data_IF_905237965778
#
_entry.id   IF_905237965778
#
_cell.length_a   1.000
_cell.length_b   1.000
_cell.length_c   1.000
_cell.angle_alpha   90.00
_cell.angle_beta   90.00
_cell.angle_gamma   90.00
#
_symmetry.space_group_name_H-M   'P 1'
#
loop_
_entity.id
_entity.type
_entity.pdbx_description
1 polymer ?
#
# COMPACT_ATOMS: atom_id res chain seq x y z
N UNK A 1 61.97 -8.01 -59.00
CA UNK A 1 61.51 -6.91 -58.87
C UNK A 1 61.08 -7.47 -57.37
N UNK A 2 61.08 -7.41 -56.54
CA UNK A 2 60.61 -7.71 -55.05
C UNK A 2 59.74 -6.43 -54.68
N UNK A 3 58.42 -6.61 -55.04
CA UNK A 3 57.58 -5.71 -54.26
C UNK A 3 57.56 -5.40 -52.83
N UNK A 4 57.42 -4.37 -52.02
CA UNK A 4 57.38 -4.77 -50.65
C UNK A 4 56.48 -4.90 -49.98
N UNK A 5 56.41 -6.73 -48.87
CA UNK A 5 55.38 -7.12 -48.98
C UNK A 5 55.08 -6.19 -47.53
N UNK A 6 55.17 -5.03 -47.14
CA UNK A 6 55.01 -4.20 -46.02
C UNK A 6 54.02 -3.10 -46.39
N UNK A 7 53.34 -2.80 -47.58
CA UNK A 7 52.79 -2.14 -47.48
C UNK A 7 51.14 -2.70 -47.52
N UNK A 8 51.25 -3.64 -48.34
CA UNK A 8 49.87 -4.41 -48.03
C UNK A 8 49.37 -5.07 -46.49
N UNK A 9 50.28 -4.98 -45.60
CA UNK A 9 49.51 -5.02 -44.11
C UNK A 9 49.24 -4.12 -43.60
N UNK A 10 49.52 -2.75 -44.38
CA UNK A 10 49.51 -1.57 -43.35
C UNK A 10 48.20 -0.97 -44.14
N UNK A 11 47.91 -1.14 -45.29
CA UNK A 11 46.76 -0.88 -46.04
C UNK A 11 45.78 -2.03 -45.53
N UNK A 12 45.78 -2.99 -45.36
CA UNK A 12 44.45 -3.74 -44.94
C UNK A 12 44.26 -3.67 -43.18
N UNK A 13 45.46 -2.80 -42.49
CA UNK A 13 45.18 -2.63 -41.25
C UNK A 13 44.39 -1.30 -41.16
N UNK A 14 44.38 -0.77 -42.22
CA UNK A 14 43.82 0.77 -42.31
C UNK A 14 42.25 0.58 -42.82
N UNK A 15 41.75 -0.62 -43.76
CA UNK A 15 40.78 -1.02 -44.32
C UNK A 15 40.24 -1.15 -42.84
N UNK A 16 40.29 -2.64 -41.93
CA UNK A 16 39.66 -3.20 -40.75
C UNK A 16 39.40 -2.00 -40.19
N UNK A 17 40.36 -1.12 -39.82
CA UNK A 17 39.72 -0.07 -38.76
C UNK A 17 38.39 0.82 -39.08
N UNK A 18 39.16 1.71 -40.76
CA UNK A 18 37.94 1.81 -41.14
C UNK A 18 36.37 1.08 -40.99
N UNK A 19 36.30 -0.39 -41.44
CA UNK A 19 35.61 -1.39 -41.57
C UNK A 19 34.62 -1.26 -39.60
N UNK A 20 35.81 -1.22 -39.16
CA UNK A 20 35.20 -1.35 -37.65
C UNK A 20 34.25 -0.25 -36.88
N UNK A 21 35.25 1.40 -37.73
CA UNK A 21 34.40 2.56 -37.12
C UNK A 21 32.74 2.69 -38.01
N UNK A 22 32.66 2.19 -39.54
CA UNK A 22 31.02 1.72 -39.57
C UNK A 22 30.73 0.88 -39.20
N UNK A 23 31.05 -0.12 -38.49
CA UNK A 23 30.05 -1.44 -37.87
C UNK A 23 29.92 -0.58 -36.55
N UNK A 24 30.43 0.17 -35.95
CA UNK A 24 30.34 0.96 -34.74
C UNK A 24 29.43 2.12 -34.67
N UNK A 25 28.91 2.92 -36.05
CA UNK A 25 28.46 3.59 -36.27
C UNK A 25 26.84 2.87 -36.39
N UNK A 26 26.82 1.52 -37.37
CA UNK A 26 25.86 1.11 -37.53
C UNK A 26 25.23 0.96 -36.32
N UNK A 27 26.23 0.07 -35.32
CA UNK A 27 25.37 0.04 -33.77
C UNK A 27 24.93 0.83 -33.39
N UNK A 28 25.45 1.88 -32.88
CA UNK A 28 25.01 3.03 -32.14
C UNK A 28 23.57 3.24 -33.15
N UNK A 29 23.33 3.95 -34.37
CA UNK A 29 22.20 4.19 -34.93
C UNK A 29 20.84 2.87 -34.16
N UNK A 30 21.50 1.68 -34.50
CA UNK A 30 20.35 0.59 -34.39
C UNK A 30 20.18 0.67 -32.54
N UNK A 31 21.09 0.78 -32.38
CA UNK A 31 20.81 1.36 -30.63
C UNK A 31 19.95 1.75 -30.10
N UNK A 32 20.06 3.26 -30.79
CA UNK A 32 19.41 4.27 -30.68
C UNK A 32 17.79 4.36 -31.00
N UNK A 33 17.72 3.42 -32.32
CA UNK A 33 16.10 3.39 -32.36
C UNK A 33 15.84 2.35 -31.84
N UNK A 34 16.35 1.09 -31.71
CA UNK A 34 15.80 0.07 -30.22
C UNK A 34 15.23 0.76 -29.21
N UNK A 35 16.66 1.45 -28.61
CA UNK A 35 16.16 2.11 -27.33
C UNK A 35 14.44 3.14 -27.54
N UNK A 36 14.37 3.78 -28.65
CA UNK A 36 13.38 4.82 -28.53
C UNK A 36 12.12 3.97 -29.02
N UNK A 37 12.03 2.80 -29.28
CA UNK A 37 11.26 1.92 -29.27
C UNK A 37 10.05 1.41 -28.62
N UNK A 38 10.91 1.11 -27.20
CA UNK A 38 11.60 0.95 -25.79
C UNK A 38 11.03 1.84 -24.94
N UNK A 39 10.61 3.13 -25.31
CA UNK A 39 10.49 4.29 -24.70
C UNK A 39 9.14 4.59 -24.33
N UNK A 40 8.18 4.25 -22.82
CA UNK A 40 7.31 4.01 -22.76
C UNK A 40 6.63 5.47 -23.07
N UNK A 41 5.64 5.09 -23.98
CA UNK A 41 4.76 6.23 -24.71
C UNK A 41 3.25 6.04 -24.28
N UNK A 42 2.76 5.54 -23.69
CA UNK A 42 1.66 5.20 -22.85
C UNK A 42 1.48 4.50 -21.75
N UNK A 43 0.97 5.23 -20.46
CA UNK A 43 0.55 5.08 -19.11
C UNK A 43 -1.02 4.47 -19.18
N UNK A 44 -1.70 3.33 -18.64
CA UNK A 44 -3.34 2.77 -18.52
C UNK A 44 -3.16 2.93 -17.35
N UNK A 45 -3.67 3.41 -16.69
CA UNK A 45 -4.46 3.07 -15.08
C UNK A 45 -5.42 2.59 -14.53
N UNK A 46 -6.22 1.51 -14.40
CA UNK A 46 -6.80 0.27 -14.36
C UNK A 46 -7.52 0.41 -12.93
N UNK A 47 -8.76 0.73 -12.30
CA UNK A 47 -9.42 0.33 -11.13
C UNK A 47 -9.33 2.02 -10.49
N UNK A 48 -9.07 2.70 -11.26
CA UNK A 48 -9.51 4.38 -10.71
C UNK A 48 -10.71 4.85 -10.92
N UNK A 49 -11.23 5.73 -9.75
CA UNK A 49 -12.82 6.03 -10.50
C UNK A 49 -12.49 7.16 -11.52
N UNK A 50 -13.58 7.80 -12.03
CA UNK A 50 -12.98 8.63 -13.77
C UNK A 50 -12.60 9.93 -13.12
N UNK A 51 -13.10 10.37 -12.01
CA UNK A 51 -12.55 11.99 -11.36
C UNK A 51 -11.32 12.25 -10.75
N UNK A 52 -10.59 11.49 -10.40
CA UNK A 52 -9.58 11.13 -9.95
C UNK A 52 -7.87 11.06 -10.84
N UNK A 53 -7.55 11.52 -10.73
CA UNK A 53 -5.94 11.35 -11.13
C UNK A 53 -4.52 10.88 -10.11
N UNK A 54 -4.00 10.06 -10.96
CA UNK A 54 -2.93 9.58 -10.10
C UNK A 54 -1.72 9.89 -10.23
N UNK A 55 -1.51 10.65 -9.49
CA UNK A 55 -0.05 11.38 -9.35
C UNK A 55 1.10 10.93 -9.88
N UNK A 56 2.06 11.79 -10.33
CA UNK A 56 3.44 10.73 -10.38
C UNK A 56 3.44 9.53 -11.36
N UNK A 57 2.82 9.14 -12.47
CA UNK A 57 2.70 8.12 -13.44
C UNK A 57 3.22 8.42 -14.07
N UNK A 58 3.05 10.25 -14.53
CA UNK A 58 3.69 10.75 -15.83
C UNK A 58 5.20 10.89 -15.81
N UNK A 59 6.09 10.85 -14.35
CA UNK A 59 7.29 10.80 -14.61
C UNK A 59 7.82 9.34 -14.91
N UNK A 60 7.18 8.34 -15.32
CA UNK A 60 7.39 6.91 -16.01
C UNK A 60 7.81 7.25 -17.59
N UNK A 61 6.95 8.33 -18.22
CA UNK A 61 6.89 8.48 -19.66
C UNK A 61 8.07 8.99 -20.08
N UNK A 62 8.62 8.35 -21.53
CA UNK A 62 9.98 8.33 -22.00
C UNK A 62 11.26 7.49 -21.28
N UNK A 63 11.06 7.09 -20.15
CA UNK A 63 11.59 6.10 -19.82
C UNK A 63 11.15 4.63 -20.58
N UNK A 64 12.76 4.34 -20.90
CA UNK A 64 13.13 2.92 -21.40
C UNK A 64 12.18 2.02 -20.36
N UNK A 65 11.08 1.24 -21.02
CA UNK A 65 10.53 0.07 -20.35
C UNK A 65 11.67 -0.93 -19.62
N UNK A 66 12.67 -1.36 -20.39
CA UNK A 66 13.29 -2.34 -19.32
C UNK A 66 13.88 -1.79 -18.23
N UNK A 67 14.43 -0.86 -17.83
CA UNK A 67 14.88 -0.51 -16.96
C UNK A 67 14.01 0.75 -15.94
N UNK A 68 12.44 0.22 -16.20
CA UNK A 68 11.81 0.69 -14.99
C UNK A 68 11.89 -0.12 -13.61
N UNK A 69 12.19 0.45 -12.29
CA UNK A 69 12.19 -0.61 -11.78
C UNK A 69 10.73 -0.50 -10.88
N UNK A 70 9.83 -1.50 -10.85
CA UNK A 70 8.30 -1.66 -10.66
C UNK A 70 8.20 -1.29 -8.99
N UNK A 71 9.31 -1.45 -8.31
CA UNK A 71 9.45 -1.59 -6.93
C UNK A 71 9.28 -0.46 -6.28
N UNK A 72 10.02 0.57 -7.14
CA UNK A 72 10.90 1.94 -6.35
C UNK A 72 9.60 2.67 -6.84
N UNK A 73 9.28 2.14 -8.37
CA UNK A 73 8.23 3.23 -9.27
C UNK A 73 6.77 3.35 -8.37
N UNK A 74 6.74 1.95 -7.39
CA UNK A 74 5.43 1.49 -6.83
C UNK A 74 5.45 2.78 -5.65
N UNK A 75 6.50 2.09 -4.82
CA UNK A 75 6.57 2.97 -3.33
C UNK A 75 6.51 4.74 -3.49
N UNK A 76 7.58 5.51 -4.89
CA UNK A 76 7.33 6.78 -5.36
C UNK A 76 5.94 7.11 -4.92
N UNK A 77 5.34 6.07 -6.24
CA UNK A 77 3.73 6.50 -6.56
C UNK A 77 2.09 6.37 -5.56
N UNK A 78 2.95 5.31 -4.51
CA UNK A 78 1.88 5.15 -3.40
C UNK A 78 1.62 6.35 -2.44
N UNK A 79 3.23 6.82 -1.95
CA UNK A 79 3.46 7.70 -1.16
C UNK A 79 2.97 9.06 -1.48
N UNK A 80 2.95 9.31 -2.93
CA UNK A 80 2.08 11.16 -3.13
C UNK A 80 0.65 10.89 -3.41
N UNK A 81 0.04 9.12 -3.40
CA UNK A 81 -1.34 8.54 -3.49
C UNK A 81 -1.97 8.36 -2.28
N UNK A 82 -2.02 9.11 -1.12
CA UNK A 82 -2.18 8.54 0.23
C UNK A 82 -3.48 7.54 0.07
N UNK A 83 -4.37 7.93 -0.39
CA UNK A 83 -6.07 7.45 -0.92
C UNK A 83 -5.79 6.23 -1.87
N UNK A 84 -4.50 5.92 -2.80
CA UNK A 84 -4.82 4.55 -3.36
C UNK A 84 -3.06 3.99 -3.23
N UNK A 85 -3.15 2.47 -3.43
CA UNK A 85 -2.05 1.79 -3.44
C UNK A 85 -2.59 0.85 -4.74
N UNK A 86 -0.84 1.06 -5.38
CA UNK A 86 -0.36 0.49 -6.65
C UNK A 86 -0.06 -1.19 -6.29
N UNK A 87 -1.52 -2.11 -6.78
CA UNK A 87 -1.18 -3.34 -6.69
C UNK A 87 -0.23 -4.06 -7.36
N UNK A 88 -0.22 -3.26 -9.13
CA UNK A 88 0.35 -4.26 -10.06
C UNK A 88 0.77 -2.95 -10.99
N UNK A 89 2.23 -2.84 -11.24
CA UNK A 89 3.08 -2.52 -12.81
C UNK A 89 3.05 -3.58 -13.52
N UNK A 90 2.94 -3.35 -14.64
CA UNK A 90 2.69 -4.29 -15.90
C UNK A 90 3.44 -3.57 -17.24
N UNK A 91 4.60 -4.16 -17.68
CA UNK A 91 5.07 -3.86 -18.75
C UNK A 91 4.58 -4.55 -20.02
N UNK A 92 4.08 -3.75 -20.60
CA UNK A 92 3.34 -3.83 -22.26
C UNK A 92 4.43 -3.96 -23.51
N UNK A 93 4.75 -4.40 -23.44
CA UNK A 93 5.89 -4.03 -24.76
C UNK A 93 5.46 -3.91 -26.39
N UNK A 94 5.70 -2.92 -26.92
CA UNK A 94 7.24 -2.46 -26.64
C UNK A 94 7.09 -1.21 -25.21
N UNK A 95 6.02 -0.72 -25.61
CA UNK A 95 6.10 1.07 -25.21
C UNK A 95 5.10 1.52 -24.22
N UNK A 96 4.13 0.58 -23.09
CA UNK A 96 3.09 0.59 -22.66
C UNK A 96 3.01 0.09 -21.37
N UNK A 97 2.72 0.88 -20.45
CA UNK A 97 2.71 0.09 -18.70
C UNK A 97 1.56 0.45 -18.68
N UNK A 98 1.13 -0.99 -18.06
CA UNK A 98 0.03 -0.58 -16.98
C UNK A 98 -0.02 -0.45 -15.45
N UNK A 99 -0.83 0.07 -15.39
CA UNK A 99 -0.78 0.37 -13.77
C UNK A 99 -2.44 0.09 -12.78
N UNK A 100 -2.66 -1.18 -12.05
CA UNK A 100 -3.13 -1.27 -11.13
C UNK A 100 -3.51 -0.75 -10.33
N UNK A 101 -4.11 0.26 -9.78
CA UNK A 101 -4.35 0.49 -8.64
C UNK A 101 -6.00 0.23 -7.72
N UNK A 102 -5.63 0.25 -6.37
CA UNK A 102 -6.92 0.12 -5.27
C UNK A 102 -7.08 0.95 -4.46
N UNK A 103 -8.71 1.63 -4.80
CA UNK A 103 -8.89 2.88 -3.15
C UNK A 103 -8.68 2.25 -2.25
N UNK A 104 -8.09 2.97 -1.27
CA UNK A 104 -8.24 2.88 -0.03
C UNK A 104 -9.21 3.63 0.72
N UNK A 105 -10.38 3.16 1.72
CA UNK A 105 -10.66 3.95 2.40
C UNK A 105 -10.92 4.09 3.77
N UNK A 106 -11.05 5.39 4.38
CA UNK A 106 -11.34 5.78 5.77
C UNK A 106 -11.69 4.67 6.35
N UNK A 107 -10.77 4.23 7.72
CA UNK A 107 -11.25 3.32 8.60
C UNK A 107 -11.36 3.71 9.87
N UNK A 108 -10.73 4.51 10.50
CA UNK A 108 -10.49 4.68 12.06
C UNK A 108 -9.53 6.23 11.69
N UNK A 109 -9.73 6.61 13.11
CA UNK A 109 -8.66 8.23 13.34
C UNK A 109 -7.66 7.70 14.00
N UNK A 110 -6.76 7.65 14.12
CA UNK A 110 -5.47 7.54 15.21
C UNK A 110 -5.13 8.87 15.93
N UNK A 111 -5.54 8.55 17.34
CA UNK A 111 -5.14 10.48 18.14
C UNK A 111 -3.91 10.44 18.51
N UNK A 112 -2.92 11.10 18.13
CA UNK A 112 -1.20 11.58 18.37
C UNK A 112 -1.46 12.45 19.19
N UNK A 113 -2.32 12.97 19.90
CA UNK A 113 -2.40 14.27 21.08
C UNK A 113 -2.27 15.28 20.61
N UNK A 114 -1.86 15.84 19.51
CA UNK A 114 -1.28 17.28 18.67
C UNK A 114 -2.22 16.87 17.49
N UNK A 115 -3.23 15.99 17.09
CA UNK A 115 -3.95 15.78 15.94
C UNK A 115 -4.28 14.56 15.43
N UNK A 116 -4.57 13.89 14.61
CA UNK A 116 -5.14 12.99 13.79
C UNK A 116 -4.59 12.00 12.86
N UNK A 117 -4.36 10.54 12.57
CA UNK A 117 -3.76 10.61 11.52
C UNK A 117 -4.82 9.45 10.96
N UNK A 118 -5.75 9.97 9.94
CA UNK A 118 -6.73 9.19 9.21
C UNK A 118 -6.17 7.91 9.06
N UNK A 119 -6.47 6.62 9.17
CA UNK A 119 -6.03 5.55 8.62
C UNK A 119 -6.78 4.35 7.88
N UNK A 120 -6.08 4.07 6.90
CA UNK A 120 -6.91 2.69 5.92
C UNK A 120 -6.86 1.58 7.28
N UNK A 121 -7.86 0.60 6.38
CA UNK A 121 -7.59 -0.74 7.12
C UNK A 121 -6.64 -1.39 7.35
N UNK A 122 -5.66 -1.33 6.01
CA UNK A 122 -4.38 -1.96 6.36
C UNK A 122 -2.85 -1.07 6.98
N UNK A 123 -3.80 -0.06 7.60
CA UNK A 123 -2.95 0.86 8.63
C UNK A 123 -2.10 1.78 7.39
N UNK A 124 -2.36 2.38 6.29
CA UNK A 124 -1.85 3.06 5.37
C UNK A 124 -2.27 4.81 6.11
N UNK A 125 -1.44 5.57 6.11
CA UNK A 125 -2.19 7.23 6.78
C UNK A 125 -2.68 7.93 5.34
N UNK A 126 -4.02 8.00 5.24
CA UNK A 126 -5.02 9.30 3.96
C UNK A 126 -4.08 10.44 4.24
N UNK A 127 -4.64 10.76 5.39
CA UNK A 127 -4.42 12.41 5.96
C UNK A 127 -3.92 12.62 7.62
N UNK A 128 -3.69 13.67 7.46
CA UNK A 128 -3.21 14.26 8.83
C UNK A 128 -4.05 15.31 9.02
N UNK A 129 -4.90 15.70 10.30
CA UNK A 129 -5.72 16.06 10.52
C UNK A 129 -5.48 16.87 11.94
N UNK A 130 -5.38 18.21 12.15
CA UNK A 130 -5.65 18.68 13.70
C UNK A 130 -6.77 19.24 13.82
N UNK A 131 -7.86 18.89 13.26
CA UNK A 131 -9.22 18.48 14.14
C UNK A 131 -10.16 17.38 12.76
N UNK A 132 -10.76 16.76 13.86
CA UNK A 132 -11.61 15.87 12.74
C UNK A 132 -12.41 16.35 12.33
N UNK A 133 -12.60 15.90 10.81
CA UNK A 133 -12.92 16.26 9.79
C UNK A 133 -14.15 15.15 9.52
N UNK A 134 -14.39 14.14 10.14
CA UNK A 134 -15.79 13.06 9.91
C UNK A 134 -15.93 12.53 11.11
N UNK A 135 -16.85 13.14 12.04
CA UNK A 135 -17.06 12.63 13.43
C UNK A 135 -17.98 11.11 12.82
N UNK A 136 -18.23 10.34 11.68
CA UNK A 136 -18.68 9.06 11.80
C UNK A 136 -17.67 7.85 11.41
N UNK A 137 -16.37 8.23 11.74
CA UNK A 137 -15.31 7.34 11.68
C UNK A 137 -14.91 7.41 13.18
N UNK A 138 -14.43 5.73 13.48
CA UNK A 138 -13.65 5.65 14.99
C UNK A 138 -13.40 6.33 15.23
N UNK A 139 -12.31 6.73 16.85
CA UNK A 139 -10.73 7.08 17.18
C UNK A 139 -10.12 6.24 17.98
N UNK A 140 -8.82 5.45 17.77
CA UNK A 140 -8.23 5.13 17.81
C UNK A 140 -7.91 5.87 19.05
N UNK A 141 -7.51 5.72 20.69
CA UNK A 141 -6.91 6.09 21.89
C UNK A 141 -5.50 5.35 21.92
N UNK A 142 -4.53 5.65 21.84
CA UNK A 142 -3.50 4.65 22.10
C UNK A 142 -2.32 4.44 23.23
N UNK A 143 -1.87 3.94 24.14
CA UNK A 143 -1.25 3.93 25.17
C UNK A 143 0.09 4.23 25.13
N UNK A 144 0.97 4.81 23.77
CA UNK A 144 2.22 5.07 23.69
C UNK A 144 1.92 6.71 22.76
N UNK A 145 2.91 7.39 23.38
CA UNK A 145 3.40 8.53 22.35
C UNK A 145 4.15 8.11 21.09
N UNK A 146 2.81 8.67 20.03
CA UNK A 146 3.27 8.58 18.69
C UNK A 146 3.35 10.26 17.91
N UNK A 147 5.10 10.64 17.44
CA UNK A 147 4.98 11.99 17.34
C UNK A 147 3.90 11.90 16.40
N UNK A 148 3.29 13.20 16.12
CA UNK A 148 2.45 14.01 14.79
C UNK A 148 3.36 14.09 13.46
N UNK A 149 4.40 14.98 14.09
CA UNK A 149 5.82 15.22 12.28
C UNK A 149 6.12 13.84 12.51
N UNK A 150 6.34 12.89 13.31
CA UNK A 150 6.71 11.71 12.74
C UNK A 150 6.61 10.81 11.30
N UNK A 151 5.24 11.15 11.22
CA UNK A 151 4.63 10.30 9.95
C UNK A 151 4.36 11.46 9.23
N UNK A 152 3.70 11.03 7.83
CA UNK A 152 3.05 12.12 6.74
C UNK A 152 2.05 11.08 5.48
N UNK A 153 1.29 11.60 5.29
CA UNK A 153 0.14 10.98 4.49
C UNK A 153 1.35 10.42 3.24
N UNK A 154 0.50 8.74 3.25
CA UNK A 154 1.27 7.63 2.36
C UNK A 154 2.05 6.87 3.18
N UNK A 155 2.41 7.43 4.19
CA UNK A 155 3.20 5.79 5.17
C UNK A 155 2.15 5.11 5.70
N UNK A 156 3.18 3.98 5.72
CA UNK A 156 2.32 3.10 6.69
C UNK A 156 2.42 3.19 8.63
N UNK A 157 1.76 2.50 8.97
CA UNK A 157 1.76 2.43 10.82
C UNK A 157 1.90 0.74 11.06
N UNK A 158 2.91 0.55 11.00
CA UNK A 158 3.21 -0.73 11.47
C UNK A 158 3.33 -0.92 13.09
N UNK A 159 2.36 -0.74 13.67
CA UNK A 159 2.56 -1.19 14.72
C UNK A 159 1.01 -2.74 14.82
N UNK A 160 1.91 -3.65 15.40
CA UNK A 160 1.06 -5.12 15.23
C UNK A 160 -0.64 -5.02 16.22
N UNK A 161 -0.57 -4.31 16.94
CA UNK A 161 -1.98 -3.79 17.89
C UNK A 161 -2.53 -2.94 17.01
N UNK A 162 -2.42 -2.12 16.33
CA UNK A 162 -3.13 -0.95 15.42
C UNK A 162 -3.43 -1.49 14.89
N UNK A 163 -2.93 -2.46 14.01
CA UNK A 163 -3.40 -3.17 12.74
C UNK A 163 -4.31 -4.17 12.81
N UNK A 164 -4.46 -5.31 14.14
CA UNK A 164 -5.16 -5.63 14.85
C UNK A 164 -6.22 -5.27 15.37
N UNK A 165 -6.76 -3.97 15.62
CA UNK A 165 -7.67 -3.33 16.07
C UNK A 165 -8.52 -2.88 14.75
N UNK A 166 -7.58 -2.47 13.80
CA UNK A 166 -8.63 -1.98 12.63
C UNK A 166 -9.32 -3.19 11.28
N UNK A 167 -8.53 -4.52 11.69
CA UNK A 167 -9.20 -5.86 11.77
C UNK A 167 -10.32 -6.34 12.32
N UNK A 168 -10.01 -5.93 13.70
CA UNK A 168 -11.33 -6.34 14.59
C UNK A 168 -12.63 -4.97 13.97
N UNK A 169 -12.55 -3.66 14.07
CA UNK A 169 -13.52 -2.89 13.27
C UNK A 169 -14.13 -3.64 11.95
N UNK A 170 -13.70 -4.00 11.19
CA UNK A 170 -14.35 -4.64 10.05
C UNK A 170 -15.14 -5.76 10.24
N UNK A 171 -14.41 -6.81 11.21
CA UNK A 171 -15.47 -7.59 11.96
C UNK A 171 -16.30 -7.06 13.11
N UNK A 172 -16.41 -6.37 14.02
CA UNK A 172 -17.77 -6.03 14.28
C UNK A 172 -18.40 -5.22 13.89
N UNK A 173 -17.97 -4.46 12.47
CA UNK A 173 -18.61 -3.92 11.46
C UNK A 173 -19.44 -4.74 10.19
N UNK A 174 -18.92 -6.27 10.26
CA UNK A 174 -19.73 -7.05 9.80
C UNK A 174 -21.11 -7.82 10.58
N UNK A 175 -20.73 -7.56 11.79
CA UNK A 175 -21.98 -8.16 12.82
C UNK A 175 -23.15 -7.01 12.14
N UNK A 176 -23.08 -5.72 11.55
CA UNK A 176 -23.99 -4.69 11.74
C UNK A 176 -23.82 -3.92 12.85
N UNK A 177 -23.03 -3.56 13.46
CA UNK A 177 -22.51 -3.33 14.70
C UNK A 177 -21.53 -2.00 14.31
N UNK A 178 -21.93 -1.06 14.55
CA UNK A 178 -21.02 0.64 14.25
C UNK A 178 -19.85 0.89 15.64
N UNK A 179 -18.61 0.54 15.18
CA UNK A 179 -17.86 1.18 16.12
C UNK A 179 -17.92 2.66 16.09
N UNK A 180 -17.18 2.81 17.19
CA UNK A 180 -17.54 4.61 17.69
C UNK A 180 -16.52 4.78 18.05
N UNK A 181 -16.17 4.27 19.07
CA UNK A 181 -14.30 4.43 20.07
C UNK A 181 -13.47 3.23 20.27
N UNK A 182 -12.31 3.21 20.20
CA UNK A 182 -11.53 2.21 20.02
C UNK A 182 -10.64 2.79 21.36
N UNK A 183 -9.92 1.86 22.55
CA UNK A 183 -9.19 2.55 23.09
C UNK A 183 -8.13 0.58 23.46
N UNK A 184 -6.95 1.28 22.95
CA UNK A 184 -5.36 0.39 22.79
C UNK A 184 -5.01 0.43 24.13
N UNK A 185 -5.05 0.27 25.27
CA UNK A 185 -4.47 -0.31 26.85
C UNK A 185 -3.17 -0.71 26.72
N UNK A 186 -2.49 -1.35 25.62
CA UNK A 186 -1.78 -2.34 25.32
C UNK A 186 -2.16 -3.63 24.61
N UNK A 187 -0.91 -4.54 23.89
CA UNK A 187 -1.22 -5.67 23.39
C UNK A 187 -2.29 -6.50 24.02
N UNK A 188 -2.42 -6.84 25.22
CA UNK A 188 -3.31 -7.49 25.70
C UNK A 188 -4.54 -6.82 26.07
N UNK A 189 -4.87 -5.59 25.68
CA UNK A 189 -6.18 -4.91 25.64
C UNK A 189 -6.57 -4.31 24.83
N UNK A 190 -7.24 -4.52 23.42
CA UNK A 190 -7.80 -3.87 22.25
C UNK A 190 -9.48 -3.73 22.73
N UNK A 191 -10.07 -2.51 23.68
CA UNK A 191 -11.52 -2.31 23.47
C UNK A 191 -11.81 -1.53 22.51
N UNK A 192 -13.11 -1.94 21.60
CA UNK A 192 -13.86 -1.70 20.63
C UNK A 192 -15.25 -1.24 21.09
N UNK A 193 -15.84 -0.28 21.24
CA UNK A 193 -17.36 0.32 21.73
C UNK A 193 -18.03 0.75 20.47
N UNK A 194 -19.06 0.15 20.66
CA UNK A 194 -20.17 0.31 19.71
C UNK A 194 -21.21 1.36 20.48
N UNK A 195 -22.57 1.45 20.38
CA UNK A 195 -23.84 2.10 20.98
C UNK A 195 -23.99 1.65 22.20
N UNK A 196 -24.11 0.06 22.09
CA UNK A 196 -24.65 -0.52 23.15
C UNK A 196 -23.37 -1.45 23.75
N UNK A 197 -22.46 -1.94 22.76
CA UNK A 197 -21.90 -3.03 23.50
C UNK A 197 -20.42 -2.62 23.60
N UNK A 198 -19.50 -3.56 24.56
CA UNK A 198 -18.39 -3.18 24.39
C UNK A 198 -17.40 -4.87 24.31
N UNK A 199 -16.32 -4.59 23.10
CA UNK A 199 -15.59 -5.85 22.83
C UNK A 199 -14.35 -5.64 23.16
N UNK A 200 -13.99 -7.04 23.90
CA UNK A 200 -12.43 -6.86 24.31
C UNK A 200 -11.47 -7.96 23.84
N UNK A 201 -10.80 -7.36 22.80
CA UNK A 201 -9.67 -8.72 22.09
C UNK A 201 -8.47 -8.23 22.76
N UNK A 202 -7.36 -9.45 22.15
CA UNK A 202 -5.95 -9.53 22.17
C UNK A 202 -4.76 -9.29 21.50
N UNK A 203 -3.96 -8.26 21.37
CA UNK A 203 -3.03 -8.73 19.89
C UNK A 203 -1.97 -9.97 20.55
N UNK A 204 -2.32 -10.41 21.78
CA UNK A 204 -1.63 -11.46 21.95
C UNK A 204 -1.85 -12.76 21.79
N UNK A 205 -3.19 -12.98 21.38
CA UNK A 205 -3.99 -13.94 21.28
C UNK A 205 -4.30 -14.42 19.43
N UNK A 206 -4.01 -15.42 19.05
CA UNK A 206 -4.30 -15.65 17.53
C UNK A 206 -5.52 -14.64 17.13
N UNK A 207 -5.35 -14.38 16.10
CA UNK A 207 -6.88 -13.40 15.51
C UNK A 207 -7.43 -13.98 14.77
N UNK A 208 -7.59 -15.35 14.07
CA UNK A 208 -8.52 -16.21 13.42
C UNK A 208 -9.33 -17.34 14.88
N UNK A 209 -8.49 -17.38 15.72
CA UNK A 209 -9.18 -17.78 17.02
C UNK A 209 -10.38 -16.52 17.68
N UNK A 210 -10.14 -15.68 17.86
CA UNK A 210 -10.82 -14.69 18.25
C UNK A 210 -12.23 -14.34 17.25
N UNK A 211 -11.98 -14.65 16.06
CA UNK A 211 -12.52 -13.93 15.39
C UNK A 211 -13.59 -15.27 15.11
N UNK A 212 -13.05 -16.44 15.52
CA UNK A 212 -14.17 -17.52 15.39
C UNK A 212 -15.02 -17.15 16.91
N UNK A 213 -14.47 -16.57 18.06
CA UNK A 213 -15.37 -16.71 19.10
C UNK A 213 -16.24 -15.74 18.96
N UNK A 214 -15.81 -14.47 18.40
CA UNK A 214 -17.06 -13.53 17.92
C UNK A 214 -17.81 -13.95 17.37
N UNK A 215 -17.73 -14.76 16.20
CA UNK A 215 -19.00 -14.88 15.59
C UNK A 215 -20.02 -15.73 15.87
N UNK A 216 -19.56 -16.73 16.45
CA UNK A 216 -20.03 -17.80 17.19
C UNK A 216 -21.13 -16.90 18.32
N UNK A 217 -20.39 -16.80 19.48
CA UNK A 217 -21.18 -15.46 20.37
C UNK A 217 -21.76 -14.74 19.77
N UNK A 218 -22.15 -14.19 18.88
CA UNK A 218 -22.78 -13.04 18.22
C UNK A 218 -23.89 -13.86 17.35
N UNK A 219 -23.90 -14.74 16.94
CA UNK A 219 -24.64 -15.78 16.33
C UNK A 219 -25.45 -16.22 17.05
N UNK A 220 -24.88 -17.00 18.83
CA UNK A 220 -25.64 -17.37 19.57
C UNK A 220 -26.69 -16.50 20.51
N UNK A 221 -26.14 -15.38 20.85
CA UNK A 221 -26.88 -14.64 20.87
C UNK A 221 -27.97 -14.09 20.37
N UNK A 222 -27.78 -13.51 19.60
CA UNK A 222 -29.11 -13.28 18.20
C UNK A 222 -30.38 -14.75 18.02
N UNK A 223 -29.40 -15.43 18.01
CA UNK A 223 -30.56 -16.67 17.65
C UNK A 223 -31.46 -16.59 19.47
N UNK A 224 -30.86 -16.55 19.87
CA UNK A 224 -31.79 -17.20 21.83
C UNK A 224 -32.04 -16.05 22.55
N UNK A 225 -32.21 -14.61 21.58
CA UNK A 225 -32.67 -12.73 21.78
C UNK A 225 -31.75 -12.80 23.14
N UNK A 226 -30.70 -13.17 23.61
CA UNK A 226 -29.98 -12.52 25.05
C UNK A 226 -29.22 -11.32 24.90
N UNK A 227 -29.51 -9.83 25.90
CA UNK A 227 -28.84 -8.76 25.98
C UNK A 227 -27.86 -9.01 26.08
N UNK A 228 -26.63 -8.73 26.06
CA UNK A 228 -25.22 -8.73 26.79
C UNK A 228 -24.95 -6.88 26.90
N UNK A 229 -23.81 -6.67 27.32
CA UNK A 229 -23.00 -5.23 27.65
C UNK A 229 -21.91 -5.12 27.02
N UNK A 230 -21.20 -6.61 27.20
CA UNK A 230 -19.61 -7.02 26.90
C UNK A 230 -19.00 -8.01 26.48
N UNK A 231 -18.83 -8.18 25.98
CA UNK A 231 -17.59 -9.80 25.87
C UNK A 231 -16.16 -9.74 26.07
N UNK A 232 -15.43 -10.29 26.45
CA UNK A 232 -14.18 -10.26 26.73
C UNK A 232 -13.68 -11.39 25.84
N UNK A 233 -13.16 -11.51 24.83
CA UNK A 233 -12.37 -12.17 23.74
C UNK A 233 -11.11 -12.83 24.22
N UNK A 234 -10.60 -11.84 25.13
CA UNK A 234 -9.14 -11.96 25.73
C UNK A 234 -9.10 -13.60 26.29
N UNK A 235 -9.63 -14.16 26.63
CA UNK A 235 -9.65 -15.90 27.30
C UNK A 235 -9.90 -16.43 26.81
N UNK A 236 -9.58 -18.24 26.47
CA UNK A 236 -9.83 -19.31 25.95
C UNK A 236 -11.21 -19.28 26.03
N UNK A 237 -12.08 -19.09 26.26
CA UNK A 237 -13.51 -18.94 26.63
C UNK A 237 -13.62 -17.56 26.95
N UNK A 238 -14.84 -16.91 25.83
CA UNK A 238 -15.45 -15.64 25.86
C UNK A 238 -16.15 -15.22 27.38
N UNK A 239 -15.64 -14.19 28.14
CA UNK A 239 -16.34 -14.20 29.14
C UNK A 239 -17.37 -12.76 29.11
N UNK A 240 -19.01 -12.74 29.25
CA UNK A 240 -20.12 -12.34 28.78
C UNK A 240 -20.45 -11.64 30.18
N UNK A 241 -20.96 -10.54 29.97
CA UNK A 241 -21.91 -9.55 31.08
C UNK A 241 -22.81 -9.24 30.70
N UNK A 242 -23.81 -8.90 31.17
CA UNK A 242 -25.18 -8.47 30.94
C UNK A 242 -25.52 -7.57 31.65
#
# INVERSE_FOLDING_TARGET
MQFPALSLKFFLKKIYFFLFIISLGVWIVLFHSIDNEYRVRTITVIGKSDAESVIGTTALLNKNIWFIDEIKAREVINKINPFYEITKIQKEYPSTLSISVRRLYPSAYLDVGNGFLLLSKEGNILQKDRILSRDSIPIITYYQDIPYSGYHAGDIIDKKDIRDVLYYIEVVERAKEKVIRIDIAGYHMLGLYTDDHEYLFSSEKERELQLYQFEEAIKQFQIQGITYSRIDFRFDKPVVKF
#
